data_IF_766718981129
#
_entry.id   IF_766718981129
#
_cell.length_a   1.000
_cell.length_b   1.000
_cell.length_c   1.000
_cell.angle_alpha   90.00
_cell.angle_beta   90.00
_cell.angle_gamma   90.00
#
_symmetry.space_group_name_H-M   'P 1'
#
loop_
_entity.id
_entity.type
_entity.pdbx_description
1 polymer ?
#
# COMPACT_ATOMS: atom_id res chain seq x y z
N UNK A 1 -37.07 -25.88 50.31
CA UNK A 1 -36.87 -24.55 50.72
C UNK A 1 -35.89 -24.22 48.72
N UNK A 2 -35.76 -23.92 47.78
CA UNK A 2 -34.53 -24.63 46.99
C UNK A 2 -34.13 -22.76 46.95
N UNK A 3 -32.80 -22.90 46.99
CA UNK A 3 -31.87 -21.51 46.93
C UNK A 3 -31.09 -21.82 45.28
N UNK A 4 -31.75 -20.89 44.83
CA UNK A 4 -31.05 -20.12 43.16
C UNK A 4 -29.24 -20.09 42.72
N UNK A 5 -29.15 -21.09 42.32
CA UNK A 5 -27.73 -20.73 41.84
C UNK A 5 -27.53 -19.73 40.50
N UNK A 6 -27.26 -18.85 40.48
CA UNK A 6 -27.04 -17.60 39.59
C UNK A 6 -25.38 -18.22 38.82
N UNK A 7 -25.60 -18.56 37.64
CA UNK A 7 -24.78 -18.72 36.56
C UNK A 7 -23.84 -17.39 36.29
N UNK A 8 -22.21 -17.22 36.90
CA UNK A 8 -21.37 -16.08 36.67
C UNK A 8 -20.71 -16.17 35.36
N UNK A 9 -21.47 -17.63 34.38
CA UNK A 9 -20.41 -18.08 33.04
C UNK A 9 -20.17 -17.03 32.19
N UNK A 10 -21.55 -16.38 31.64
CA UNK A 10 -21.63 -15.60 30.49
C UNK A 10 -20.77 -14.51 30.16
N UNK A 11 -19.91 -14.26 31.08
CA UNK A 11 -19.13 -12.75 30.94
C UNK A 11 -17.44 -13.09 30.35
N UNK A 12 -17.37 -14.15 30.09
CA UNK A 12 -15.71 -14.27 29.74
C UNK A 12 -15.48 -13.70 28.29
N UNK A 13 -16.46 -14.82 27.55
CA UNK A 13 -16.26 -14.65 26.01
C UNK A 13 -16.56 -13.74 25.31
N UNK A 14 -16.87 -12.10 25.93
CA UNK A 14 -17.22 -11.18 25.40
C UNK A 14 -15.77 -10.60 25.60
N UNK A 15 -15.04 -10.37 26.77
CA UNK A 15 -13.99 -10.05 26.97
C UNK A 15 -12.38 -10.56 26.48
N UNK A 16 -13.09 -12.13 26.29
CA UNK A 16 -11.51 -13.09 25.46
C UNK A 16 -11.28 -12.27 23.94
N UNK A 17 -12.89 -11.96 23.49
CA UNK A 17 -12.97 -11.49 22.00
C UNK A 17 -12.10 -9.98 21.53
N UNK A 18 -12.03 -9.24 22.79
CA UNK A 18 -11.31 -7.95 22.68
C UNK A 18 -9.87 -7.94 22.73
N UNK A 19 -9.34 -8.80 23.79
CA UNK A 19 -8.12 -8.93 23.49
C UNK A 19 -7.29 -9.44 21.80
N UNK A 20 -8.31 -10.75 21.35
CA UNK A 20 -7.42 -10.98 20.26
C UNK A 20 -8.20 -10.09 19.19
N UNK A 21 -8.92 -9.15 18.86
CA UNK A 21 -8.60 -8.52 17.80
C UNK A 21 -7.68 -7.48 18.39
N UNK A 22 -7.44 -6.90 19.45
CA UNK A 22 -6.41 -6.04 19.47
C UNK A 22 -5.28 -6.42 19.22
N UNK A 23 -4.84 -7.89 19.80
CA UNK A 23 -3.62 -7.92 19.52
C UNK A 23 -3.00 -8.57 17.84
N UNK A 24 -4.02 -8.69 16.78
CA UNK A 24 -4.32 -8.96 15.36
C UNK A 24 -3.95 -7.37 14.69
N UNK A 25 -4.32 -5.99 15.49
CA UNK A 25 -4.01 -4.88 14.86
C UNK A 25 -2.14 -4.78 15.14
N UNK A 26 -1.43 -5.01 16.31
CA UNK A 26 -0.30 -4.93 16.89
C UNK A 26 0.55 -6.01 15.94
N UNK A 27 0.06 -7.17 15.32
CA UNK A 27 1.08 -7.84 14.34
C UNK A 27 0.98 -7.56 12.98
N UNK A 28 0.20 -6.19 12.70
CA UNK A 28 0.25 -5.76 10.78
C UNK A 28 1.23 -5.10 10.69
N UNK A 29 1.73 -6.10 10.16
CA UNK A 29 3.67 -5.52 9.87
C UNK A 29 3.43 -4.39 9.29
N UNK A 30 4.28 -3.40 9.57
CA UNK A 30 4.22 -2.18 8.69
C UNK A 30 4.20 -2.44 7.10
N UNK A 31 2.72 -1.25 6.37
CA UNK A 31 3.04 -1.79 5.30
C UNK A 31 3.64 -0.87 4.51
N UNK A 32 4.78 -1.46 3.96
CA UNK A 32 5.61 -0.43 3.16
C UNK A 32 4.69 -0.08 1.78
N UNK A 33 4.95 1.50 2.04
CA UNK A 33 3.84 2.07 0.91
C UNK A 33 4.69 3.36 0.60
N UNK A 34 5.01 3.62 -0.50
CA UNK A 34 5.97 5.13 -1.13
C UNK A 34 5.03 6.02 -1.24
N UNK A 35 4.87 7.38 -0.97
CA UNK A 35 4.23 8.01 -1.20
C UNK A 35 4.50 8.84 -2.69
N UNK A 36 3.73 8.55 -3.26
CA UNK A 36 3.78 9.50 -4.86
C UNK A 36 2.99 10.81 -5.03
N UNK A 37 4.09 11.70 -5.03
CA UNK A 37 3.48 13.13 -5.01
C UNK A 37 3.25 13.68 -6.98
N UNK A 38 3.63 14.77 -7.19
CA UNK A 38 3.05 15.67 -8.23
C UNK A 38 3.63 14.73 -9.40
N UNK A 39 3.49 14.73 -10.74
CA UNK A 39 3.93 13.96 -11.72
C UNK A 39 3.85 15.37 -12.64
N UNK A 40 5.06 15.18 -13.19
CA UNK A 40 5.75 16.97 -13.54
C UNK A 40 6.34 16.16 -15.16
N UNK A 41 5.74 16.85 -16.14
CA UNK A 41 6.30 16.61 -17.49
C UNK A 41 7.66 17.52 -18.07
N UNK A 42 8.53 16.87 -18.73
CA UNK A 42 9.66 17.54 -18.92
C UNK A 42 9.86 17.69 -20.25
N UNK A 43 9.37 16.44 -21.06
CA UNK A 43 9.17 16.64 -22.20
C UNK A 43 8.59 17.40 -23.65
N UNK A 44 8.55 18.12 -24.79
CA UNK A 44 8.10 18.57 -25.77
C UNK A 44 7.38 17.59 -26.67
N UNK A 45 6.39 18.36 -27.45
CA UNK A 45 5.73 17.11 -27.93
C UNK A 45 6.77 16.95 -29.41
N UNK A 46 6.41 15.57 -29.08
CA UNK A 46 7.59 14.79 -30.54
C UNK A 46 8.93 14.30 -29.94
N UNK A 47 9.22 14.70 -28.80
CA UNK A 47 10.50 13.72 -28.06
C UNK A 47 9.63 12.47 -27.22
N UNK A 48 10.69 11.87 -26.90
CA UNK A 48 10.65 10.43 -26.12
C UNK A 48 9.86 11.45 -24.49
N UNK A 49 8.96 10.61 -23.87
CA UNK A 49 8.68 10.96 -22.60
C UNK A 49 9.67 11.33 -21.60
N UNK A 50 9.36 12.29 -21.03
CA UNK A 50 10.52 12.34 -19.47
C UNK A 50 9.82 13.07 -19.06
N UNK A 51 9.69 12.38 -17.92
CA UNK A 51 8.35 12.86 -16.70
C UNK A 51 9.26 12.76 -15.23
N UNK A 52 8.81 13.29 -14.44
CA UNK A 52 9.18 13.37 -12.83
C UNK A 52 7.67 12.86 -12.10
N UNK A 53 8.07 11.91 -11.21
CA UNK A 53 7.05 12.10 -9.80
C UNK A 53 7.84 12.30 -8.81
N UNK A 54 7.37 13.49 -8.15
CA UNK A 54 8.02 12.61 -6.50
C UNK A 54 7.57 11.92 -5.56
N UNK A 55 8.63 11.56 -4.72
CA UNK A 55 8.39 10.77 -3.36
C UNK A 55 8.32 11.38 -2.00
N UNK A 56 7.35 11.39 -1.70
CA UNK A 56 7.07 12.22 -0.01
C UNK A 56 6.96 11.46 0.83
N UNK A 57 7.05 10.05 0.68
CA UNK A 57 6.66 9.35 1.92
C UNK A 57 7.21 8.07 1.59
N UNK A 58 8.58 8.18 1.87
CA UNK A 58 9.53 7.35 1.60
C UNK A 58 10.73 7.53 2.69
N UNK A 59 11.41 6.39 3.40
CA UNK A 59 12.60 6.59 4.16
C UNK A 59 13.75 6.87 3.63
N UNK A 60 14.50 8.04 4.49
CA UNK A 60 16.01 7.68 3.59
C UNK A 60 16.83 6.14 3.30
N UNK A 61 16.45 5.33 4.42
CA UNK A 61 16.96 3.83 4.61
C UNK A 61 16.32 3.66 3.06
N UNK A 62 14.87 3.29 2.89
CA UNK A 62 14.24 3.02 1.33
C UNK A 62 14.61 3.26 0.08
N UNK A 63 15.06 4.82 0.15
CA UNK A 63 15.04 5.11 -1.01
C UNK A 63 16.13 4.57 -1.67
N UNK A 64 17.26 3.98 -1.85
CA UNK A 64 18.36 3.48 -2.03
C UNK A 64 18.16 1.54 -2.81
N UNK A 65 16.90 1.13 -2.01
CA UNK A 65 16.23 -0.07 -2.35
C UNK A 65 14.66 -0.07 -3.23
N UNK A 66 14.23 0.94 -3.36
CA UNK A 66 13.03 1.20 -4.26
C UNK A 66 12.95 1.29 -5.74
N UNK A 67 12.21 0.24 -6.07
CA UNK A 67 12.13 -0.17 -7.36
C UNK A 67 11.57 0.83 -8.20
N UNK A 68 10.79 1.18 -9.23
CA UNK A 68 10.16 1.94 -10.09
C UNK A 68 9.95 0.67 -11.12
N UNK A 69 9.02 0.18 -11.45
CA UNK A 69 8.66 -0.94 -12.73
C UNK A 69 7.12 0.09 -13.28
N UNK A 70 7.17 -0.78 -14.25
CA UNK A 70 5.79 -0.69 -15.03
C UNK A 70 4.77 -1.67 -14.75
N UNK A 71 3.51 -1.53 -13.82
CA UNK A 71 2.98 -2.54 -13.63
C UNK A 71 2.33 -3.26 -14.59
N UNK A 72 1.90 -5.06 -14.51
CA UNK A 72 1.53 -5.83 -14.79
C UNK A 72 0.26 -5.68 -15.61
N UNK A 73 -0.15 -5.40 -16.88
CA UNK A 73 -1.33 -5.97 -17.82
C UNK A 73 -2.82 -6.08 -17.10
N UNK A 74 -2.50 -6.98 -16.23
CA UNK A 74 -3.58 -7.47 -14.99
C UNK A 74 -3.52 -6.69 -14.05
N UNK A 75 -3.05 -5.85 -13.76
CA UNK A 75 -3.60 -4.45 -12.78
C UNK A 75 -4.13 -3.28 -13.76
N UNK A 76 -3.85 -2.94 -14.72
CA UNK A 76 -4.51 -2.16 -15.92
C UNK A 76 -5.78 -2.88 -15.74
N UNK A 77 -5.68 -4.01 -15.84
CA UNK A 77 -7.97 -4.45 -16.37
C UNK A 77 -8.00 -4.05 -14.29
N UNK A 78 -7.42 -4.80 -13.72
CA UNK A 78 -8.47 -4.59 -11.93
C UNK A 78 -9.07 -3.06 -11.85
N UNK A 79 -7.72 -2.22 -12.24
CA UNK A 79 -8.70 -0.80 -12.47
C UNK A 79 -9.37 0.04 -13.67
N UNK A 80 -9.83 -0.57 -13.90
CA UNK A 80 -10.77 -0.80 -15.58
C UNK A 80 -9.59 0.50 -16.31
N UNK A 81 -8.71 0.19 -16.85
CA UNK A 81 -8.07 1.04 -17.35
C UNK A 81 -7.45 0.19 -18.27
N UNK A 82 -7.24 0.76 -19.98
CA UNK A 82 -7.19 0.39 -21.03
C UNK A 82 -5.46 0.51 -20.69
N UNK A 83 -4.90 -0.99 -21.53
CA UNK A 83 -3.16 -0.98 -21.34
C UNK A 83 -2.76 -0.85 -22.46
N UNK A 84 -2.01 0.40 -23.03
CA UNK A 84 -1.39 0.72 -23.87
C UNK A 84 -0.06 0.22 -24.17
N UNK A 85 0.61 -0.27 -25.53
CA UNK A 85 1.53 -0.91 -25.46
C UNK A 85 2.60 -0.21 -25.46
N UNK A 86 2.52 0.95 -25.60
CA UNK A 86 3.87 2.01 -25.99
C UNK A 86 4.15 1.97 -24.44
N UNK A 87 4.09 2.09 -23.54
CA UNK A 87 4.10 1.75 -22.01
C UNK A 87 5.27 0.99 -22.00
N UNK A 88 5.09 0.03 -22.60
CA UNK A 88 5.99 -0.76 -22.58
C UNK A 88 7.77 -0.24 -22.88
N UNK A 89 7.84 0.65 -23.70
CA UNK A 89 9.11 1.35 -24.09
C UNK A 89 9.50 2.40 -22.83
N UNK A 90 8.54 2.75 -21.67
CA UNK A 90 9.41 3.07 -20.34
C UNK A 90 10.33 3.05 -19.96
N UNK A 91 11.46 3.45 -19.11
CA UNK A 91 12.72 3.29 -18.30
C UNK A 91 11.88 4.45 -17.73
N UNK A 92 12.83 3.46 -16.18
CA UNK A 92 12.65 4.12 -15.18
C UNK A 92 13.72 4.38 -14.21
N UNK A 93 13.66 5.22 -13.84
CA UNK A 93 14.77 5.20 -12.79
C UNK A 93 14.55 6.19 -11.48
N UNK A 94 14.75 5.69 -10.41
CA UNK A 94 14.71 6.13 -8.72
C UNK A 94 16.02 7.62 -8.68
N UNK A 95 16.04 8.70 -8.17
CA UNK A 95 16.73 9.36 -7.73
C UNK A 95 16.63 10.27 -6.36
N UNK A 96 17.98 10.15 -6.04
CA UNK A 96 17.90 10.76 -5.00
C UNK A 96 18.11 12.09 -5.10
N UNK A 97 17.21 13.02 -4.56
CA UNK A 97 17.55 14.92 -4.92
C UNK A 97 17.52 15.08 -3.34
#
# INVERSE_FOLDING_TARGET
>A
MPVNSRSKITSFALKSLTGAVASAVFLSSAAYAAGLGKLTVLSALGQPLNAEIELTAVSADEGSSLVAKLAPAEAFRLANIEFNPALLSLRFNVEQR
#
